data_IF_956863620885
#
_entry.id   IF_956863620885
#
_cell.length_a   1.000
_cell.length_b   1.000
_cell.length_c   1.000
_cell.angle_alpha   90.00
_cell.angle_beta   90.00
_cell.angle_gamma   90.00
#
_symmetry.space_group_name_H-M   'P 1'
#
loop_
_entity.id
_entity.type
_entity.pdbx_description
1 polymer ?
#
# COMPACT_ATOMS: atom_id res chain seq x y z
N UNK A 1 5.06 -2.14 -16.41
CA UNK A 1 4.39 -0.96 -15.84
C UNK A 1 4.79 -0.77 -14.43
N UNK A 2 5.70 0.23 -14.20
CA UNK A 2 6.17 0.81 -12.73
C UNK A 2 4.53 0.95 -12.37
N UNK A 3 4.79 -0.26 -10.75
CA UNK A 3 3.51 1.17 -9.87
C UNK A 3 3.60 2.50 -9.25
N UNK A 4 2.60 3.13 -9.48
CA UNK A 4 2.89 4.19 -8.68
C UNK A 4 2.42 4.09 -7.43
N UNK A 5 3.41 5.29 -6.87
CA UNK A 5 2.75 6.06 -5.36
C UNK A 5 0.84 6.24 -5.47
N UNK A 6 0.24 7.40 -6.25
CA UNK A 6 -0.94 7.51 -6.28
C UNK A 6 -1.82 6.48 -7.14
N UNK A 7 -1.31 5.16 -7.65
CA UNK A 7 -2.02 3.97 -7.73
C UNK A 7 -1.94 3.04 -6.29
N UNK A 8 -1.13 2.94 -5.76
CA UNK A 8 -1.13 2.86 -3.86
C UNK A 8 -1.83 3.00 -3.18
N UNK A 9 -2.48 4.51 -3.28
CA UNK A 9 -3.13 5.49 -2.59
C UNK A 9 -4.39 5.13 -3.16
N UNK A 10 -4.68 5.20 -4.15
CA UNK A 10 -5.93 5.45 -4.68
C UNK A 10 -6.50 4.15 -3.95
N UNK A 11 -5.64 2.63 -4.32
CA UNK A 11 -6.43 1.04 -3.39
C UNK A 11 -6.28 0.93 -2.58
N UNK A 12 -6.03 1.76 -1.41
CA UNK A 12 -5.70 1.73 -0.09
C UNK A 12 -6.08 2.63 0.69
N UNK A 13 -6.82 4.10 -0.04
CA UNK A 13 -7.26 4.55 0.90
C UNK A 13 -8.20 4.22 2.09
N UNK A 14 -9.42 3.41 1.20
CA UNK A 14 -10.66 2.84 1.78
C UNK A 14 -10.11 1.73 3.20
N UNK A 15 -8.84 1.06 2.81
CA UNK A 15 -8.36 0.28 3.95
C UNK A 15 -7.85 1.62 5.03
N UNK A 16 -7.31 2.18 5.05
CA UNK A 16 -7.23 3.67 6.30
C UNK A 16 -9.05 4.36 6.55
N UNK A 17 -9.97 3.64 6.44
CA UNK A 17 -10.72 4.38 6.73
C UNK A 17 -11.15 3.97 8.15
N UNK A 18 -11.08 2.69 8.72
CA UNK A 18 -10.89 1.91 9.96
C UNK A 18 -9.00 1.61 10.29
N UNK A 19 -8.63 2.93 10.69
CA UNK A 19 -6.95 2.49 11.24
C UNK A 19 -6.85 1.67 12.37
N UNK A 20 -6.21 1.16 13.52
CA UNK A 20 -4.65 0.49 12.40
C UNK A 20 -5.20 -0.58 11.81
N UNK A 21 -4.26 -0.30 9.98
CA UNK A 21 -4.08 -1.55 9.30
C UNK A 21 -3.00 -2.17 9.52
N UNK A 22 -2.74 -3.47 9.80
CA UNK A 22 -1.30 -3.92 9.68
C UNK A 22 -1.00 -4.13 8.36
N UNK A 23 0.18 -4.71 7.83
CA UNK A 23 1.27 -5.01 6.83
C UNK A 23 -0.13 -6.26 6.30
N UNK A 24 -0.69 -6.77 7.05
CA UNK A 24 -1.00 -8.22 6.25
C UNK A 24 -2.51 -7.76 6.18
N UNK A 25 -3.06 -7.34 6.73
CA UNK A 25 -4.72 -6.47 6.48
C UNK A 25 -4.38 -5.58 4.85
N UNK A 26 -3.29 -4.59 4.75
CA UNK A 26 -3.24 -3.87 3.48
C UNK A 26 -3.03 -5.00 2.52
N UNK A 27 -2.25 -5.74 3.03
CA UNK A 27 -2.24 -6.97 1.66
C UNK A 27 -3.41 -8.14 1.29
N UNK A 28 -4.40 -8.27 2.12
CA UNK A 28 -5.39 -8.93 1.89
C UNK A 28 -6.40 -7.54 1.68
N UNK A 29 -6.45 -6.88 2.10
CA UNK A 29 -7.37 -5.49 1.33
C UNK A 29 -6.88 -5.71 -0.25
N UNK A 30 -5.55 -5.13 -0.52
CA UNK A 30 -5.25 -5.06 -2.04
C UNK A 30 -5.50 -6.22 -3.04
N UNK A 31 -5.70 -7.69 -2.01
CA UNK A 31 -5.60 -8.95 -2.75
C UNK A 31 -7.56 -8.76 -2.98
N UNK A 32 -7.76 -8.49 -2.10
CA UNK A 32 -9.37 -8.41 -2.16
C UNK A 32 -9.74 -7.70 -3.48
N UNK A 33 -9.03 -6.62 -3.54
CA UNK A 33 -9.47 -5.26 -4.80
C UNK A 33 -9.08 -5.93 -6.04
N UNK A 34 -8.45 -7.22 -5.93
CA UNK A 34 -8.02 -7.50 -7.38
C UNK A 34 -6.67 -6.49 -7.36
N UNK A 35 -5.70 -5.96 -6.61
CA UNK A 35 -4.52 -5.16 -7.11
C UNK A 35 -3.46 -6.16 -7.71
N UNK A 36 -2.77 -5.30 -8.88
CA UNK A 36 -1.85 -5.46 -9.37
C UNK A 36 -0.81 -6.57 -8.36
N UNK A 37 0.04 -7.66 -8.95
CA UNK A 37 0.94 -8.12 -8.63
C UNK A 37 2.27 -7.35 -7.81
N UNK A 38 2.25 -6.47 -8.44
CA UNK A 38 3.92 -5.86 -8.06
C UNK A 38 2.81 -4.57 -6.93
N UNK A 39 1.85 -4.04 -6.38
CA UNK A 39 1.15 -3.31 -5.56
C UNK A 39 1.85 -4.31 -4.53
N UNK A 40 1.20 -5.99 -4.76
CA UNK A 40 1.32 -6.60 -3.49
C UNK A 40 2.81 -7.20 -3.42
N UNK A 41 3.58 -7.22 -4.34
CA UNK A 41 4.68 -6.90 -3.95
C UNK A 41 5.61 -5.94 -2.92
N UNK A 42 5.38 -5.03 -3.44
CA UNK A 42 5.64 -3.39 -2.72
C UNK A 42 5.09 -3.18 -1.30
N UNK A 43 3.66 -4.26 -1.10
CA UNK A 43 3.36 -4.27 0.40
C UNK A 43 3.46 -5.02 1.10
N UNK A 44 4.45 -6.56 0.27
CA UNK A 44 4.77 -7.10 0.84
C UNK A 44 7.06 -6.66 1.63
N UNK A 45 6.94 -6.17 1.05
CA UNK A 45 8.67 -5.46 1.17
C UNK A 45 8.20 -4.49 2.69
N UNK A 46 6.88 -4.14 3.21
CA UNK A 46 6.87 -2.94 3.84
C UNK A 46 6.87 -3.73 5.69
N UNK A 47 7.59 -3.24 6.37
CA UNK A 47 8.19 -4.04 7.76
C UNK A 47 6.42 -4.01 8.31
N UNK A 48 6.86 -5.29 9.42
CA UNK A 48 5.57 -5.79 10.15
C UNK A 48 5.03 -4.76 11.10
N UNK A 49 4.18 -4.07 11.08
CA UNK A 49 3.78 -2.48 11.78
C UNK A 49 2.41 -2.36 11.07
N UNK A 50 1.77 -1.23 12.28
CA UNK A 50 0.58 -1.10 12.18
C UNK A 50 0.88 0.07 11.18
N UNK A 51 0.08 0.55 10.74
CA UNK A 51 0.03 2.02 9.46
C UNK A 51 -0.98 2.89 9.48
N UNK A 52 -1.28 3.76 10.38
CA UNK A 52 -2.51 4.79 10.92
C UNK A 52 -3.00 5.49 9.00
N UNK A 53 -2.00 5.30 8.37
CA UNK A 53 -2.08 6.44 7.12
C UNK A 53 -1.42 6.13 5.52
N UNK A 54 -1.44 6.74 5.13
CA UNK A 54 -0.78 6.29 3.47
C UNK A 54 0.61 7.30 3.66
N UNK A 55 0.59 8.25 4.32
CA UNK A 55 2.22 8.81 5.02
C UNK A 55 2.78 7.59 6.08
N UNK A 56 2.42 6.75 5.83
CA UNK A 56 3.23 5.98 6.87
C UNK A 56 3.78 5.27 5.92
N UNK A 57 3.51 4.89 4.55
CA UNK A 57 3.97 4.32 3.78
C UNK A 57 4.91 4.72 3.22
N UNK A 58 4.88 5.97 2.88
CA UNK A 58 5.67 6.79 2.00
C UNK A 58 7.04 6.63 2.71
N UNK A 59 7.76 6.79 3.38
CA UNK A 59 9.26 6.47 3.48
C UNK A 59 10.10 5.19 3.39
N UNK A 60 8.84 4.19 3.10
CA UNK A 60 9.14 2.34 3.04
C UNK A 60 8.72 2.55 1.35
N UNK A 61 8.27 3.26 0.69
CA UNK A 61 8.08 3.10 -0.47
C UNK A 61 8.84 4.50 -1.95
N UNK A 62 10.03 4.85 -1.08
CA UNK A 62 10.93 5.66 -1.41
C UNK A 62 11.35 5.59 -3.17
N UNK A 63 11.16 4.15 -3.47
CA UNK A 63 11.55 3.36 -4.63
C UNK A 63 10.95 3.73 -5.78
N UNK A 64 9.26 3.80 -5.12
CA UNK A 64 8.27 3.74 -6.30
C UNK A 64 7.93 4.94 -6.59
N UNK A 65 8.08 5.65 -7.63
CA UNK A 65 7.85 7.00 -8.53
C UNK A 65 6.43 7.43 -7.84
N UNK A 66 6.02 8.63 -7.94
CA UNK A 66 5.01 9.24 -7.79
C UNK A 66 4.18 9.18 -8.98
N UNK A 67 4.06 9.31 -9.64
CA UNK A 67 3.33 9.62 -10.88
C UNK A 67 4.01 8.90 -12.20
N UNK A 68 3.68 8.67 -12.80
CA UNK A 68 3.60 8.07 -14.84
C UNK A 68 3.98 8.94 -15.61
#
# INVERSE_FOLDING_TARGET
>A
MTVTRVEIADQLEEAFAYPPASKDDLIAYALARHARPEVIATLSGLPERSYRSLMDLWPHLAEVPVDH
#
